data_IF_924320990672
#
_entry.id   IF_924320990672
#
_cell.length_a   1.000
_cell.length_b   1.000
_cell.length_c   1.000
_cell.angle_alpha   90.00
_cell.angle_beta   90.00
_cell.angle_gamma   90.00
#
_symmetry.space_group_name_H-M   'P 1'
#
loop_
_entity.id
_entity.type
_entity.pdbx_description
1 polymer ?
#
# COMPACT_ATOMS: atom_id res chain seq x y z
N UNK A 1 4.16 20.89 15.84
CA UNK A 1 4.36 20.78 14.07
C UNK A 1 2.98 22.25 13.96
N UNK A 2 3.52 23.53 13.76
CA UNK A 2 2.05 24.56 13.43
C UNK A 2 1.56 24.64 11.89
N UNK A 3 2.69 24.18 11.55
CA UNK A 3 2.28 23.85 10.01
C UNK A 3 1.36 22.93 9.08
N UNK A 4 1.32 21.58 10.17
CA UNK A 4 -0.31 21.18 10.50
C UNK A 4 -1.06 21.26 10.83
N UNK A 5 -2.39 20.63 10.02
CA UNK A 5 -4.00 20.81 10.22
C UNK A 5 -4.53 19.38 11.00
N UNK A 6 -4.79 19.18 11.87
CA UNK A 6 -5.23 17.76 12.20
C UNK A 6 -7.03 17.90 11.80
N UNK A 7 -7.39 17.53 11.39
CA UNK A 7 -8.99 17.25 11.45
C UNK A 7 -9.41 15.69 11.61
N UNK A 8 -9.70 15.07 12.51
CA UNK A 8 -10.92 13.99 12.96
C UNK A 8 -11.98 13.43 11.69
N UNK A 9 -12.17 12.72 11.00
CA UNK A 9 -13.04 12.42 10.14
C UNK A 9 -14.30 11.90 10.75
N UNK A 10 -14.23 11.24 11.24
CA UNK A 10 -15.36 10.90 12.08
C UNK A 10 -16.51 11.83 13.44
N UNK A 11 -15.19 12.90 13.61
CA UNK A 11 -16.01 14.32 14.48
C UNK A 11 -16.48 15.24 13.21
N UNK A 12 -16.30 15.12 11.90
CA UNK A 12 -16.94 16.42 11.20
C UNK A 12 -18.10 15.86 10.79
N UNK A 13 -18.65 14.45 11.59
CA UNK A 13 -20.05 14.14 11.55
C UNK A 13 -20.87 15.21 12.91
N UNK A 14 -20.25 15.37 13.63
CA UNK A 14 -21.09 16.58 14.23
C UNK A 14 -20.78 17.71 14.23
N UNK A 15 -22.53 18.31 14.42
CA UNK A 15 -22.29 19.71 14.00
C UNK A 15 -21.40 20.93 14.64
N UNK A 16 -21.37 20.54 15.82
CA UNK A 16 -20.48 21.28 16.34
C UNK A 16 -19.45 21.27 16.85
N UNK A 17 -18.47 20.16 15.80
CA UNK A 17 -17.31 20.28 15.96
C UNK A 17 -16.57 20.91 14.57
N UNK A 18 -17.62 21.19 13.50
CA UNK A 18 -16.80 22.24 12.46
C UNK A 18 -16.83 23.44 12.93
N UNK A 19 -18.72 23.57 13.65
CA UNK A 19 -18.53 25.34 13.98
C UNK A 19 -17.63 25.59 14.97
N UNK A 20 -16.95 24.44 15.91
CA UNK A 20 -16.20 24.82 17.18
C UNK A 20 -14.13 24.99 16.96
N UNK A 21 -14.12 23.68 15.89
CA UNK A 21 -13.00 23.51 15.39
C UNK A 21 -12.40 24.31 14.32
N UNK A 22 -13.27 24.65 13.69
CA UNK A 22 -13.01 25.45 12.11
C UNK A 22 -12.36 26.99 12.30
N UNK A 23 -12.81 27.05 13.73
CA UNK A 23 -12.08 28.85 13.91
C UNK A 23 -10.15 28.49 14.44
N UNK A 24 -10.15 27.30 14.88
CA UNK A 24 -8.69 27.35 15.01
C UNK A 24 -8.36 26.13 14.00
N UNK A 25 -8.71 25.95 12.74
CA UNK A 25 -7.86 25.49 11.73
C UNK A 25 -7.88 26.38 10.72
N UNK A 26 -6.83 27.35 10.50
CA UNK A 26 -6.74 28.57 9.66
C UNK A 26 -6.64 27.41 8.37
N UNK A 27 -6.55 27.98 7.00
CA UNK A 27 -6.96 27.91 5.78
C UNK A 27 -6.76 25.94 5.73
N UNK A 28 -8.59 25.77 6.74
CA UNK A 28 -8.98 24.51 6.36
C UNK A 28 -10.15 25.34 6.10
N UNK A 29 -10.77 24.84 4.52
CA UNK A 29 -12.68 25.13 4.71
C UNK A 29 -13.54 24.08 4.60
N UNK A 30 -14.44 24.16 5.44
CA UNK A 30 -15.53 23.15 5.46
C UNK A 30 -16.65 23.58 4.53
N UNK A 31 -17.26 23.41 3.83
CA UNK A 31 -17.91 23.51 3.07
C UNK A 31 -19.85 23.57 3.38
N UNK A 32 -19.97 22.70 4.58
CA UNK A 32 -20.65 22.98 5.17
C UNK A 32 -20.83 22.86 7.40
N UNK A 33 -21.77 22.53 7.79
CA UNK A 33 -21.64 22.49 9.09
C UNK A 33 -21.63 21.07 9.39
N UNK A 34 -21.40 20.23 8.98
CA UNK A 34 -21.02 18.94 8.88
C UNK A 34 -20.92 17.86 8.31
N UNK A 35 -20.27 16.66 8.35
CA UNK A 35 -20.04 15.97 7.29
C UNK A 35 -21.02 14.82 6.92
N UNK A 36 -21.98 14.57 6.08
CA UNK A 36 -22.85 13.59 5.88
C UNK A 36 -22.52 13.17 4.65
N UNK A 37 -22.60 12.03 4.67
CA UNK A 37 -22.23 11.25 3.09
C UNK A 37 -23.69 10.70 2.57
N UNK A 38 -24.48 10.85 3.11
CA UNK A 38 -26.45 10.37 2.95
C UNK A 38 -26.23 11.91 2.46
N UNK A 39 -26.52 12.53 3.23
CA UNK A 39 -27.77 13.50 2.85
C UNK A 39 -26.48 15.06 2.23
N UNK A 40 -25.66 15.00 1.80
CA UNK A 40 -24.42 16.17 1.20
C UNK A 40 -25.45 16.72 0.73
N UNK A 41 -26.35 16.82 0.08
CA UNK A 41 -27.17 17.66 -1.21
C UNK A 41 -28.28 18.57 -0.28
N UNK A 42 -28.34 18.09 0.87
CA UNK A 42 -29.02 18.94 1.85
C UNK A 42 -27.91 20.54 2.08
N UNK A 43 -29.45 21.59 2.56
CA UNK A 43 -28.58 22.70 2.45
C UNK A 43 -27.93 22.43 4.52
N UNK A 44 -26.39 22.63 4.53
CA UNK A 44 -25.64 22.90 5.28
C UNK A 44 -24.75 21.22 5.79
N UNK A 45 -24.65 20.66 5.15
CA UNK A 45 -23.86 19.06 5.05
C UNK A 45 -22.67 19.44 3.64
N UNK A 46 -21.84 18.43 3.94
CA UNK A 46 -20.80 18.29 2.90
C UNK A 46 -21.11 16.77 2.84
N UNK A 47 -20.57 16.00 1.79
CA UNK A 47 -19.18 14.99 1.37
C UNK A 47 -17.81 15.49 1.39
N UNK A 48 -17.30 14.28 1.36
CA UNK A 48 -15.68 14.05 1.25
C UNK A 48 -14.89 14.93 0.10
N UNK A 49 -16.18 14.90 -1.24
CA UNK A 49 -15.52 15.41 -2.29
C UNK A 49 -15.32 16.55 -2.27
N UNK A 50 -16.69 17.31 -1.72
CA UNK A 50 -16.84 18.93 -1.48
C UNK A 50 -15.64 19.17 -0.63
N UNK A 51 -15.35 18.77 0.40
CA UNK A 51 -14.29 19.00 1.74
C UNK A 51 -13.13 18.91 0.84
N UNK A 52 -12.47 17.98 -0.07
CA UNK A 52 -11.17 18.15 -0.66
C UNK A 52 -11.46 19.31 -1.44
N UNK A 53 -12.24 19.26 -2.25
CA UNK A 53 -11.99 20.78 -3.49
C UNK A 53 -12.18 21.93 -3.13
N UNK A 54 -12.35 22.27 -1.82
CA UNK A 54 -12.35 23.52 -1.41
C UNK A 54 -11.17 23.10 -0.36
N UNK A 55 -9.99 22.22 0.08
CA UNK A 55 -9.08 22.31 0.33
C UNK A 55 -7.50 21.94 -0.36
N UNK A 56 -7.64 22.37 -2.45
CA UNK A 56 -6.70 22.38 -2.77
C UNK A 56 -5.78 22.70 -2.98
N UNK A 57 -5.98 24.15 -2.31
CA UNK A 57 -4.85 25.04 -2.29
C UNK A 57 -3.66 24.56 -1.22
N UNK A 58 -3.83 23.20 -0.25
CA UNK A 58 -2.50 22.47 0.31
C UNK A 58 -2.70 21.19 0.72
N UNK A 59 -1.59 20.35 0.45
CA UNK A 59 -1.66 18.89 0.41
C UNK A 59 -2.54 18.60 1.30
N UNK A 60 -3.35 17.67 1.19
CA UNK A 60 -4.27 16.81 1.86
C UNK A 60 -3.81 15.46 2.43
N UNK A 61 -3.76 14.77 3.25
CA UNK A 61 -3.37 13.79 3.69
C UNK A 61 -4.50 12.56 4.64
N UNK A 62 -4.51 11.77 3.96
CA UNK A 62 -5.54 10.97 5.05
C UNK A 62 -4.22 9.48 5.70
N UNK A 63 -4.54 9.41 6.87
CA UNK A 63 -3.88 8.82 8.16
C UNK A 63 -4.62 7.67 8.44
N UNK A 64 -4.15 6.74 8.64
CA UNK A 64 -4.79 5.13 9.01
C UNK A 64 -6.35 4.65 7.91
N UNK A 65 -6.20 5.39 7.34
CA UNK A 65 -7.47 4.57 6.32
C UNK A 65 -7.88 6.44 6.02
N UNK A 66 -9.03 5.81 4.96
CA UNK A 66 -10.43 6.53 4.95
C UNK A 66 -11.57 5.80 5.24
N UNK A 67 -12.83 6.22 6.08
CA UNK A 67 -14.18 5.68 6.11
C UNK A 67 -15.14 5.44 4.60
N UNK A 68 -14.77 4.01 4.89
CA UNK A 68 -15.58 3.40 3.38
C UNK A 68 -16.89 3.82 3.52
N UNK A 69 -17.43 4.88 3.95
CA UNK A 69 -19.15 5.38 4.35
C UNK A 69 -19.09 5.96 3.44
N UNK A 70 -17.53 6.81 2.63
CA UNK A 70 -18.02 7.78 1.54
C UNK A 70 -17.35 7.73 0.26
N UNK A 71 -17.91 6.82 -0.56
CA UNK A 71 -17.06 6.88 -1.99
C UNK A 71 -16.88 7.88 -2.77
N UNK A 72 -17.72 9.24 -2.60
CA UNK A 72 -18.01 10.57 -3.12
C UNK A 72 -16.25 11.23 -3.91
N UNK A 73 -15.71 10.70 -3.13
CA UNK A 73 -14.03 11.85 -4.07
C UNK A 73 -13.43 10.27 -4.49
N UNK A 74 -13.77 9.19 -4.82
CA UNK A 74 -12.94 8.03 -5.55
C UNK A 74 -12.91 8.55 -7.29
N UNK A 75 -13.77 9.05 -7.60
CA UNK A 75 -13.74 9.62 -9.30
C UNK A 75 -13.11 11.19 -9.51
N UNK A 76 -12.43 11.67 -8.22
CA UNK A 76 -12.04 13.01 -8.40
C UNK A 76 -10.43 12.69 -7.54
N UNK A 77 -10.37 12.06 -7.01
CA UNK A 77 -8.75 11.90 -6.26
C UNK A 77 -8.77 10.64 -6.37
N UNK A 78 -7.43 10.46 -6.03
CA UNK A 78 -6.73 9.48 -6.16
C UNK A 78 -5.62 9.36 -4.90
N UNK A 79 -5.42 7.76 -4.31
CA UNK A 79 -4.49 7.80 -3.09
C UNK A 79 -3.30 7.37 -3.31
N UNK A 80 -2.21 8.30 -2.88
CA UNK A 80 -0.76 7.78 -2.84
C UNK A 80 -0.44 7.65 -1.71
N UNK A 81 0.49 6.53 -1.40
CA UNK A 81 0.57 6.19 -0.20
C UNK A 81 2.35 6.95 0.49
N UNK A 82 2.04 7.43 1.15
CA UNK A 82 2.97 8.27 2.28
C UNK A 82 3.18 7.94 3.90
N UNK A 83 3.97 6.82 4.07
CA UNK A 83 3.82 6.49 5.59
C UNK A 83 2.41 5.95 5.93
N UNK A 84 2.10 6.25 6.84
CA UNK A 84 0.58 5.04 7.65
C UNK A 84 -0.12 6.14 6.57
N UNK A 85 0.08 7.13 5.91
CA UNK A 85 -0.74 7.85 5.05
C UNK A 85 -1.06 8.02 3.81
N UNK A 86 -2.07 8.34 3.02
CA UNK A 86 -2.30 8.69 2.10
C UNK A 86 -2.07 10.10 1.62
N UNK A 87 -1.57 10.44 0.32
CA UNK A 87 -1.60 11.85 -0.15
C UNK A 87 -2.83 11.34 -1.05
N UNK A 88 -3.79 12.16 -0.75
CA UNK A 88 -4.82 12.40 -1.77
C UNK A 88 -4.88 13.65 -2.84
N UNK A 89 -4.73 13.05 -4.10
CA UNK A 89 -4.17 13.94 -5.62
C UNK A 89 -5.34 13.87 -6.36
N UNK A 90 -5.23 14.96 -6.74
CA UNK A 90 -6.71 15.19 -7.93
C UNK A 90 -6.06 14.09 -9.08
N UNK A 91 -7.54 13.18 -9.52
CA UNK A 91 -6.67 12.44 -10.64
C UNK A 91 -6.25 12.65 -11.58
N UNK A 92 -6.16 14.34 -11.82
CA UNK A 92 -5.42 14.93 -13.41
C UNK A 92 -3.85 14.77 -13.14
N UNK A 93 -3.60 14.67 -11.83
CA UNK A 93 -2.13 14.50 -11.81
C UNK A 93 -1.68 13.74 -11.94
N UNK A 94 -0.24 13.55 -12.92
CA UNK A 94 0.20 12.54 -12.95
C UNK A 94 1.52 12.24 -12.06
N UNK A 95 1.02 10.63 -12.10
CA UNK A 95 1.87 9.89 -10.99
C UNK A 95 3.36 9.58 -12.09
N UNK A 96 4.59 10.04 -11.14
CA UNK A 96 5.65 9.36 -11.71
C UNK A 96 5.86 8.13 -10.46
N UNK A 97 6.28 7.00 -11.18
CA UNK A 97 6.34 5.99 -10.38
C UNK A 97 7.32 5.85 -9.70
N UNK A 98 8.79 5.98 -10.02
CA UNK A 98 10.35 5.37 -10.19
C UNK A 98 10.79 7.05 -9.11
N UNK A 99 10.43 8.27 -9.37
CA UNK A 99 10.03 9.35 -8.16
C UNK A 99 9.61 8.87 -7.00
N UNK A 100 8.38 8.53 -7.27
CA UNK A 100 7.24 8.17 -5.82
C UNK A 100 7.90 6.97 -4.98
N UNK A 101 8.76 6.12 -5.59
CA UNK A 101 9.34 5.38 -5.01
C UNK A 101 10.88 5.58 -4.41
N UNK A 102 11.61 6.31 -4.78
CA UNK A 102 12.64 7.10 -4.32
C UNK A 102 12.13 8.13 -3.51
N UNK A 103 11.39 8.44 -3.57
CA UNK A 103 10.46 9.91 -2.30
C UNK A 103 9.73 9.04 -1.28
N UNK A 104 9.62 7.57 -1.26
CA UNK A 104 8.94 6.59 -0.10
C UNK A 104 9.73 5.72 0.28
N UNK A 105 11.25 5.70 -0.04
CA UNK A 105 11.35 4.57 0.08
C UNK A 105 12.27 4.58 1.67
N UNK A 106 12.72 5.49 2.67
CA UNK A 106 13.07 5.68 3.33
C UNK A 106 12.95 6.59 4.29
N UNK A 107 11.10 7.02 4.63
CA UNK A 107 10.57 8.00 5.25
C UNK A 107 9.91 7.39 6.75
N UNK A 108 10.85 5.84 7.03
CA UNK A 108 10.12 5.33 8.49
C UNK A 108 11.45 5.19 8.77
N UNK A 109 11.56 5.77 10.20
CA UNK A 109 12.32 5.89 11.42
C UNK A 109 11.76 5.42 12.41
N UNK A 110 10.69 4.37 12.77
CA UNK A 110 10.23 3.32 13.44
C UNK A 110 11.03 2.63 13.99
N UNK A 111 11.43 2.50 15.26
CA UNK A 111 12.59 1.48 15.82
C UNK A 111 11.55 0.49 16.29
N UNK A 112 10.69 0.50 17.11
CA UNK A 112 9.92 -0.29 17.66
C UNK A 112 9.97 -1.87 17.10
N UNK A 113 10.73 -3.01 17.53
CA UNK A 113 10.25 -4.07 17.30
C UNK A 113 9.08 -4.64 16.38
N UNK A 114 8.54 -5.52 16.24
CA UNK A 114 7.17 -6.05 15.14
C UNK A 114 6.33 -6.91 16.50
N UNK A 115 7.03 -6.97 17.12
CA UNK A 115 6.63 -7.88 18.35
C UNK A 115 6.38 -7.29 19.52
N UNK A 116 6.70 -6.44 19.97
CA UNK A 116 7.63 -5.91 21.12
C UNK A 116 6.25 -5.48 22.41
N UNK A 117 5.04 -5.38 21.43
CA UNK A 117 4.04 -4.95 22.52
C UNK A 117 3.29 -6.20 22.93
N UNK A 118 2.18 -5.96 23.83
CA UNK A 118 1.38 -7.36 24.50
C UNK A 118 0.12 -7.22 23.59
N UNK A 119 -0.52 -8.34 22.88
CA UNK A 119 -0.84 -8.58 21.49
C UNK A 119 -2.69 -7.58 21.83
N UNK A 120 -3.38 -7.62 23.30
CA UNK A 120 -4.35 -6.46 22.88
C UNK A 120 -4.00 -5.27 23.54
N UNK A 121 -3.20 -4.61 23.22
CA UNK A 121 -2.71 -3.27 23.62
C UNK A 121 -3.16 -2.55 22.25
N UNK A 122 -3.48 -1.29 22.36
CA UNK A 122 -3.05 -0.19 21.27
C UNK A 122 -2.01 -0.09 20.45
N UNK A 123 -0.93 0.36 21.71
CA UNK A 123 0.39 -0.10 20.72
C UNK A 123 0.61 -1.06 19.97
N UNK A 124 0.04 -2.51 20.25
CA UNK A 124 0.17 -2.86 19.27
C UNK A 124 -0.19 -3.24 17.91
N UNK A 125 -1.74 -2.49 17.85
CA UNK A 125 -2.30 -2.11 16.50
C UNK A 125 -1.32 -1.14 15.76
N UNK A 126 -1.26 0.12 16.44
CA UNK A 126 -0.46 1.42 15.87
C UNK A 126 1.25 0.53 15.41
N UNK A 127 1.60 -0.48 16.15
CA UNK A 127 2.57 -0.69 15.61
C UNK A 127 2.55 -1.40 14.60
N UNK A 128 1.74 -2.56 14.32
CA UNK A 128 1.45 -3.21 12.88
C UNK A 128 1.21 -2.59 12.06
N UNK A 129 0.42 -0.75 12.34
CA UNK A 129 0.07 0.00 10.87
C UNK A 129 1.53 0.36 10.73
N UNK A 130 2.66 1.00 11.42
CA UNK A 130 4.02 1.61 11.47
C UNK A 130 4.29 0.49 10.69
N UNK A 131 4.97 -0.52 10.95
CA UNK A 131 4.89 -2.23 10.30
C UNK A 131 4.48 -2.31 8.32
N UNK A 132 2.87 -2.20 8.93
CA UNK A 132 2.15 -2.67 7.25
C UNK A 132 2.24 -1.37 6.63
N UNK A 133 3.03 -0.09 7.02
CA UNK A 133 3.34 0.49 6.25
C UNK A 133 4.52 1.10 5.65
N UNK A 134 5.95 0.35 5.53
CA UNK A 134 6.85 0.11 5.16
C UNK A 134 6.44 -0.53 3.44
N UNK A 135 5.50 -1.16 3.78
CA UNK A 135 5.00 -1.89 2.12
C UNK A 135 4.10 -1.49 1.33
N UNK A 136 3.62 -0.24 1.54
CA UNK A 136 2.43 -0.08 1.23
C UNK A 136 2.97 1.19 -0.09
N UNK A 137 4.43 1.38 -0.44
CA UNK A 137 4.37 1.70 -1.73
C UNK A 137 4.54 0.96 -2.42
N UNK A 138 5.30 -0.20 -2.06
CA UNK A 138 5.90 -1.51 -3.32
C UNK A 138 3.69 -2.06 -3.44
N UNK A 139 3.27 -1.94 -2.52
CA UNK A 139 2.11 -2.56 -2.34
C UNK A 139 1.09 -1.79 -3.78
N UNK A 140 1.51 -0.62 -3.86
CA UNK A 140 0.59 0.55 -4.52
C UNK A 140 0.71 -0.03 -5.74
N UNK A 141 2.55 0.22 -6.17
CA UNK A 141 3.05 -0.51 -7.32
C UNK A 141 2.22 -1.59 -8.39
N UNK A 142 2.48 -2.12 -7.41
CA UNK A 142 1.96 -3.81 -7.76
C UNK A 142 0.30 -3.68 -8.12
N UNK A 143 -0.38 -3.32 -7.21
CA UNK A 143 -1.80 -3.21 -7.41
C UNK A 143 -1.67 -2.06 -9.13
N UNK A 144 -0.94 -0.73 -9.23
CA UNK A 144 -0.98 0.07 -10.03
C UNK A 144 -0.87 -1.11 -11.81
N UNK A 145 0.49 -1.92 -11.29
CA UNK A 145 0.70 -2.85 -12.33
C UNK A 145 -0.13 -3.74 -12.77
N UNK A 146 -0.97 -4.09 -11.71
CA UNK A 146 -2.49 -5.12 -12.31
C UNK A 146 -3.89 -4.68 -12.98
N UNK A 147 -3.67 -3.64 -12.94
CA UNK A 147 -4.38 -2.19 -13.80
C UNK A 147 -4.47 -1.70 -14.89
N UNK A 148 -2.78 -1.90 -15.41
CA UNK A 148 -2.23 -1.89 -16.45
C UNK A 148 -1.61 -3.00 -17.27
N UNK A 149 -2.10 -1.87 -19.00
CA UNK A 149 -1.64 -2.82 -20.11
C UNK A 149 -0.44 -2.51 -20.71
N UNK A 150 0.21 -3.42 -21.42
CA UNK A 150 1.27 -3.18 -21.64
C UNK A 150 3.30 -2.60 -21.01
N UNK A 151 3.82 -2.13 -21.51
CA UNK A 151 5.49 -1.81 -21.00
C UNK A 151 5.13 -1.73 -19.92
N UNK A 152 4.33 -0.46 -19.40
CA UNK A 152 4.38 -0.16 -18.46
C UNK A 152 4.02 -0.22 -17.27
N UNK A 153 3.60 -1.98 -17.63
CA UNK A 153 3.00 -3.06 -16.50
C UNK A 153 4.52 -3.85 -16.03
N UNK A 154 4.93 -4.30 -16.60
CA UNK A 154 6.51 -4.50 -16.13
C UNK A 154 7.79 -4.00 -15.55
N UNK A 155 7.16 -2.58 -15.62
CA UNK A 155 8.89 -1.71 -14.71
C UNK A 155 7.85 -0.96 -13.89
N UNK A 156 6.37 -1.33 -13.37
CA UNK A 156 5.81 -1.05 -11.89
C UNK A 156 5.94 -2.54 -11.38
N UNK A 157 6.06 -4.03 -11.99
CA UNK A 157 6.60 -5.03 -11.26
C UNK A 157 7.50 -5.27 -11.03
N UNK A 158 8.68 -4.77 -11.89
CA UNK A 158 10.16 -4.13 -10.90
C UNK A 158 10.60 -3.67 -9.84
N UNK A 159 9.81 -2.50 -10.13
CA UNK A 159 9.82 -1.73 -8.99
C UNK A 159 9.31 -1.66 -7.22
N UNK A 160 7.80 -2.40 -7.54
CA UNK A 160 7.44 -3.23 -6.45
C UNK A 160 8.60 -3.83 -5.99
N UNK A 161 8.67 -5.06 -6.38
CA UNK A 161 10.10 -5.83 -6.69
C UNK A 161 10.98 -5.67 -5.85
N UNK A 162 11.73 -4.44 -6.48
CA UNK A 162 12.97 -4.30 -5.65
C UNK A 162 12.28 -3.51 -4.61
N UNK A 163 11.50 -2.55 -4.51
CA UNK A 163 11.04 -2.17 -3.30
C UNK A 163 10.79 -3.62 -2.20
N UNK A 164 10.16 -4.20 -2.35
CA UNK A 164 9.64 -5.72 -1.41
C UNK A 164 11.02 -6.01 -1.19
N UNK A 165 11.70 -6.52 -1.98
CA UNK A 165 13.22 -6.93 -1.58
C UNK A 165 14.07 -6.11 -0.60
N UNK A 166 14.03 -5.04 -0.76
CA UNK A 166 15.28 -4.00 0.17
C UNK A 166 14.61 -4.18 1.34
N UNK A 167 13.30 -3.82 1.33
CA UNK A 167 12.45 -4.01 3.10
C UNK A 167 12.98 -5.38 3.76
N UNK A 168 12.40 -6.35 2.83
CA UNK A 168 12.48 -7.99 3.73
C UNK A 168 13.90 -7.94 3.54
N UNK A 169 14.79 -7.68 3.24
CA UNK A 169 16.24 -7.76 3.15
C UNK A 169 17.06 -7.17 4.29
N UNK A 170 16.08 -6.13 4.78
CA UNK A 170 17.13 -5.00 6.02
C UNK A 170 16.30 -5.19 7.39
N UNK A 171 15.29 -6.20 7.64
CA UNK A 171 14.79 -6.96 8.35
C UNK A 171 15.01 -8.38 9.15
N UNK A 172 14.65 -8.86 10.22
CA UNK A 172 14.99 -10.23 10.53
C UNK A 172 13.71 -10.51 11.37
N UNK A 173 12.72 -9.77 11.96
CA UNK A 173 11.43 -10.01 12.45
C UNK A 173 10.67 -8.92 11.69
N UNK A 174 9.71 -9.38 11.29
CA UNK A 174 9.04 -8.47 10.11
C UNK A 174 7.53 -9.57 9.81
N UNK A 175 6.12 -8.51 9.53
CA UNK A 175 5.08 -9.00 9.64
C UNK A 175 5.12 -10.50 8.36
N UNK A 176 4.16 -11.37 8.53
CA UNK A 176 4.34 -12.24 7.78
C UNK A 176 3.94 -12.56 6.38
N UNK A 177 2.82 -11.68 6.02
CA UNK A 177 2.26 -11.23 5.13
C UNK A 177 3.47 -10.32 4.17
N UNK A 178 4.80 -10.11 4.26
CA UNK A 178 5.57 -9.59 3.62
C UNK A 178 6.66 -10.68 2.42
N UNK A 179 6.81 -11.45 3.34
CA UNK A 179 6.99 -12.77 2.21
C UNK A 179 6.28 -13.33 1.18
N UNK A 180 4.50 -13.22 1.43
CA UNK A 180 3.56 -13.68 0.62
C UNK A 180 3.79 -12.46 -1.04
N UNK A 181 3.88 -10.92 -0.15
CA UNK A 181 3.61 -9.79 -1.11
C UNK A 181 5.21 -10.43 -1.90
N UNK A 182 6.27 -10.54 -1.84
CA UNK A 182 7.17 -10.40 -1.79
C UNK A 182 7.13 -11.58 -3.07
N UNK A 183 7.28 -12.85 -2.40
CA UNK A 183 6.90 -13.76 -3.28
C UNK A 183 5.77 -13.70 -4.90
N UNK A 184 4.84 -12.72 -4.54
CA UNK A 184 3.68 -12.32 -5.95
C UNK A 184 4.61 -11.25 -6.65
N UNK A 185 5.12 -10.63 -6.03
CA UNK A 185 5.96 -9.58 -6.39
C UNK A 185 7.12 -10.02 -7.72
N UNK A 186 7.90 -11.55 -7.21
CA UNK A 186 8.35 -12.75 -8.03
C UNK A 186 8.07 -12.86 -9.20
N UNK A 187 6.43 -13.48 -9.13
CA UNK A 187 5.93 -14.15 -9.82
C UNK A 187 5.22 -13.56 -10.66
N UNK A 188 4.74 -12.06 -10.13
CA UNK A 188 4.14 -11.26 -11.45
C UNK A 188 5.68 -10.21 -12.53
N UNK A 189 6.58 -10.38 -11.75
CA UNK A 189 7.78 -10.00 -12.26
C UNK A 189 8.77 -10.96 -13.57
N UNK A 190 8.45 -12.47 -12.87
CA UNK A 190 8.77 -13.41 -13.58
C UNK A 190 7.49 -13.11 -15.25
N UNK A 191 6.31 -13.83 -14.67
CA UNK A 191 5.61 -13.70 -16.07
C UNK A 191 5.16 -12.06 -16.78
N UNK A 192 5.94 -11.47 -16.83
CA UNK A 192 6.05 -9.88 -17.01
C UNK A 192 7.23 -10.18 -18.37
N UNK A 193 8.03 -11.49 -18.62
CA UNK A 193 9.19 -11.45 -19.33
C UNK A 193 10.45 -10.47 -19.33
N UNK A 194 10.44 -9.53 -17.84
CA UNK A 194 10.80 -8.35 -17.78
C UNK A 194 12.87 -9.26 -18.32
N UNK A 195 13.44 -8.60 -19.09
CA UNK A 195 14.94 -9.12 -19.39
C UNK A 195 15.91 -8.71 -18.44
N UNK A 196 15.93 -7.88 -17.49
CA UNK A 196 16.66 -7.56 -16.27
C UNK A 196 17.20 -9.04 -15.37
N UNK A 197 16.11 -9.70 -15.24
CA UNK A 197 16.33 -11.09 -14.03
C UNK A 197 15.98 -12.13 -14.62
N UNK A 198 17.21 -13.05 -14.15
CA UNK A 198 17.41 -14.35 -14.31
C UNK A 198 15.69 -15.15 -14.23
N UNK A 199 15.40 -16.00 -14.93
CA UNK A 199 13.95 -16.57 -14.74
C UNK A 199 14.07 -17.84 -13.12
N UNK A 200 15.23 -18.61 -13.01
CA UNK A 200 15.48 -19.18 -12.05
C UNK A 200 15.89 -18.35 -10.64
N UNK A 201 16.31 -17.19 -10.29
CA UNK A 201 16.24 -16.47 -9.50
C UNK A 201 14.72 -16.04 -8.76
N UNK A 202 13.93 -15.59 -9.83
CA UNK A 202 12.50 -15.09 -9.69
C UNK A 202 11.77 -16.43 -8.92
N UNK A 203 11.96 -17.76 -9.87
CA UNK A 203 11.26 -18.51 -9.41
C UNK A 203 11.74 -18.93 -7.98
N UNK A 204 13.43 -19.42 -7.61
CA UNK A 204 13.58 -19.50 -5.99
C UNK A 204 13.39 -18.37 -5.64
N UNK A 205 13.21 -17.24 -5.48
CA UNK A 205 12.66 -15.86 -4.38
C UNK A 205 11.12 -16.33 -4.39
N UNK A 206 10.34 -16.60 -5.21
CA UNK A 206 9.19 -17.07 -5.37
C UNK A 206 9.11 -18.27 -4.33
N UNK A 207 9.67 -19.13 -4.25
CA UNK A 207 9.14 -20.57 -3.66
C UNK A 207 9.50 -20.23 -2.62
N UNK A 208 10.90 -19.58 -2.05
CA UNK A 208 11.31 -19.37 -0.78
C UNK A 208 10.63 -18.57 0.48
N UNK A 209 10.28 -17.35 -0.66
CA UNK A 209 9.04 -16.45 0.28
C UNK A 209 7.53 -16.95 0.70
N UNK A 210 6.98 -18.21 -0.38
CA UNK A 210 6.04 -17.86 -0.13
C UNK A 210 5.88 -19.37 0.76
N UNK A 211 7.11 -20.31 0.71
CA UNK A 211 7.58 -21.50 1.92
C UNK A 211 7.66 -20.82 3.61
N UNK A 212 8.18 -19.73 3.67
CA UNK A 212 8.28 -18.81 4.65
C UNK A 212 7.28 -18.42 4.80
N UNK A 213 6.22 -17.92 4.41
CA UNK A 213 4.78 -17.44 4.71
C UNK A 213 4.02 -18.89 5.56
N UNK A 214 3.69 -20.04 4.58
CA UNK A 214 3.46 -20.77 4.95
C UNK A 214 3.78 -21.35 6.35
N UNK A 215 5.37 -21.45 6.74
CA UNK A 215 5.70 -21.60 7.87
C UNK A 215 4.98 -20.52 9.15
N UNK A 216 4.98 -19.41 8.82
CA UNK A 216 4.83 -17.96 9.69
C UNK A 216 3.52 -17.89 10.18
N UNK A 217 2.82 -18.53 9.03
CA UNK A 217 0.95 -18.77 9.04
C UNK A 217 0.68 -19.55 8.60
N UNK A 218 0.49 -20.77 9.19
CA UNK A 218 -0.03 -21.68 8.83
C UNK A 218 -1.56 -22.24 8.77
N UNK A 219 -2.31 -21.53 9.54
CA UNK A 219 -3.90 -21.24 9.33
C UNK A 219 -4.43 -20.43 7.78
N UNK A 220 -3.51 -19.79 7.72
CA UNK A 220 -4.38 -18.61 6.65
C UNK A 220 -4.65 -19.12 5.64
N UNK A 221 -6.63 -19.24 5.13
CA UNK A 221 -7.34 -19.77 4.15
C UNK A 221 -6.79 -20.18 2.89
N UNK A 222 -5.40 -19.41 2.63
CA UNK A 222 -5.17 -19.49 1.15
C UNK A 222 -4.09 -20.58 1.38
N UNK A 223 -3.73 -21.00 2.71
CA UNK A 223 -2.73 -21.82 2.62
C UNK A 223 -2.40 -23.00 1.37
N UNK A 224 -3.75 -23.71 1.14
CA UNK A 224 -3.82 -24.81 0.04
C UNK A 224 -3.42 -23.92 -1.09
N UNK A 225 -3.91 -23.20 -1.44
CA UNK A 225 -3.76 -22.34 -3.03
C UNK A 225 -2.09 -22.14 -2.94
N UNK A 226 -1.65 -21.32 -1.65
CA UNK A 226 -0.02 -21.51 -1.93
C UNK A 226 0.56 -22.33 -2.08
N UNK A 227 0.49 -23.70 -1.41
CA UNK A 227 0.97 -24.76 -1.22
C UNK A 227 0.93 -25.64 -3.17
N UNK A 228 -0.05 -25.75 -3.54
CA UNK A 228 -0.09 -25.42 -4.95
C UNK A 228 0.50 -24.50 -6.07
N UNK A 229 0.98 -23.47 -5.42
CA UNK A 229 1.48 -22.25 -6.53
C UNK A 229 2.82 -22.78 -5.98
N UNK A 230 3.79 -23.14 -4.70
CA UNK A 230 5.25 -23.54 -4.71
C UNK A 230 5.23 -24.59 -5.36
N UNK A 231 4.13 -25.78 -5.42
CA UNK A 231 4.45 -27.14 -6.04
C UNK A 231 4.55 -26.74 -7.73
N UNK A 232 3.60 -25.75 -8.03
CA UNK A 232 4.00 -25.66 -9.57
C UNK A 232 5.24 -24.98 -10.36
N UNK A 233 5.79 -23.64 -9.14
CA UNK A 233 6.90 -22.97 -9.17
C UNK A 233 8.55 -24.50 -9.07
N UNK A 234 7.97 -24.99 -8.23
CA UNK A 234 8.95 -26.04 -8.37
C UNK A 234 9.24 -26.63 -10.01
N UNK A 235 7.94 -27.32 -10.14
CA UNK A 235 8.33 -28.07 -11.32
C UNK A 235 8.39 -27.29 -12.84
N UNK A 236 8.48 -25.48 -12.58
CA UNK A 236 8.95 -24.95 -13.33
C UNK A 236 10.35 -24.62 -13.77
N UNK A 237 10.96 -24.36 -12.50
CA UNK A 237 12.28 -24.16 -12.21
C UNK A 237 13.08 -25.85 -12.16
N UNK A 238 12.45 -26.93 -12.29
CA UNK A 238 13.06 -28.20 -12.58
C UNK A 238 13.36 -28.15 -14.20
N UNK A 239 12.15 -27.53 -14.91
CA UNK A 239 11.81 -27.88 -16.39
C UNK A 239 13.02 -26.61 -16.78
N UNK A 240 13.38 -25.41 -16.22
CA UNK A 240 14.51 -24.60 -16.65
C UNK A 240 15.92 -24.93 -16.56
N UNK A 241 16.16 -26.15 -15.52
CA UNK A 241 17.65 -26.30 -15.18
C UNK A 241 17.44 -27.65 -16.15
N UNK A 242 16.21 -28.69 -16.80
CA UNK A 242 16.88 -29.47 -17.84
C UNK A 242 16.98 -29.16 -19.15
N UNK A 243 16.32 -27.75 -19.27
CA UNK A 243 16.50 -27.34 -20.72
C UNK A 243 17.89 -26.93 -21.03
N UNK A 244 18.32 -26.48 -19.89
CA UNK A 244 19.77 -26.03 -19.73
C UNK A 244 20.68 -26.48 -19.97
N UNK A 245 20.43 -27.76 -18.94
CA UNK A 245 21.06 -28.97 -19.40
C UNK A 245 21.46 -29.51 -20.48
N UNK A 246 20.56 -29.51 -21.91
CA UNK A 246 20.03 -29.96 -23.14
C UNK A 246 20.34 -29.29 -23.83
N UNK A 247 20.82 -28.32 -23.76
CA UNK A 247 21.56 -26.87 -24.61
C UNK A 247 23.04 -26.67 -24.58
N UNK A 248 24.24 -28.27 -24.47
CA UNK A 248 25.50 -27.70 -25.08
C UNK A 248 25.98 -26.51 -26.28
N UNK A 249 26.43 -25.92 -25.33
CA UNK A 249 27.46 -24.95 -26.77
C UNK A 249 28.45 -25.82 -27.31
#
# INVERSE_FOLDING_TARGET
RADIRLVDQEMMTYSWYVAKLAQHLPGVHFPGRFWDPVLSETKNTFDFRRFLLHNTHRDVFACIGLSDGDPSWERTFTRWPLGVCDYLVPVQKQFHPEEWAQRTRNIYNWTEPHNSFHPASWERVANEEMWQARMKTAFFLFDLAERMQGDGRARLYELSYTLYKEIVAAHSDYPPNWDKNLALACERLLSSGHRGYGPDGLLACSIHHFSLYLEKDPTDPQAPAIRSAVTHLLKERNKLHQSQKKTPG
#
